data_IF_856805694961
#
_entry.id   IF_856805694961
#
_cell.length_a   1.000
_cell.length_b   1.000
_cell.length_c   1.000
_cell.angle_alpha   90.00
_cell.angle_beta   90.00
_cell.angle_gamma   90.00
#
_symmetry.space_group_name_H-M   'P 1'
#
loop_
_entity.id
_entity.type
_entity.pdbx_description
1 polymer ?
#
# COMPACT_ATOMS: atom_id res chain seq x y z
N UNK A 1 9.90 8.48 17.59
CA UNK A 1 8.70 7.81 17.71
C UNK A 1 9.20 6.47 18.29
N UNK A 2 8.33 6.12 19.03
CA UNK A 2 8.30 4.71 19.81
C UNK A 2 7.60 3.44 18.77
N UNK A 3 8.31 2.92 18.76
CA UNK A 3 7.03 1.84 18.17
C UNK A 3 5.84 1.14 19.42
N UNK A 4 4.79 1.00 18.77
CA UNK A 4 3.39 0.76 19.25
C UNK A 4 2.96 -0.41 19.16
N UNK A 5 3.72 -1.32 18.65
CA UNK A 5 3.45 -2.58 18.70
C UNK A 5 2.23 -3.15 17.71
N UNK A 6 1.99 -2.38 17.09
CA UNK A 6 0.47 -2.58 16.07
C UNK A 6 0.82 -2.65 14.98
N UNK A 7 0.32 -4.08 13.95
CA UNK A 7 0.37 -4.04 12.86
C UNK A 7 -0.87 -4.34 11.65
N UNK A 8 -0.49 -4.15 10.46
CA UNK A 8 -1.75 -4.84 9.72
C UNK A 8 -1.27 -5.29 8.51
N UNK A 9 -1.68 -6.28 7.83
CA UNK A 9 -1.22 -6.82 6.54
C UNK A 9 -2.64 -6.99 5.79
N UNK A 10 -2.03 -6.91 4.23
CA UNK A 10 -3.27 -7.01 3.24
C UNK A 10 -2.98 -7.89 2.52
N UNK A 11 -3.58 -8.91 2.11
CA UNK A 11 -3.28 -10.33 1.18
C UNK A 11 -3.56 -9.92 -0.52
N UNK A 12 -2.95 -9.71 -1.50
CA UNK A 12 -4.26 -10.03 -2.88
C UNK A 12 -3.35 -11.11 -3.46
N UNK A 13 -4.40 -11.97 -4.40
CA UNK A 13 -3.98 -13.00 -5.41
C UNK A 13 -3.66 -12.10 -6.71
N UNK A 14 -2.64 -11.89 -6.90
CA UNK A 14 -2.08 -11.34 -8.18
C UNK A 14 -2.48 -11.35 -9.44
N UNK A 15 -3.03 -12.88 -9.42
CA UNK A 15 -3.82 -13.67 -10.89
C UNK A 15 -5.44 -12.46 -10.58
N UNK A 16 -6.07 -12.17 -9.60
CA UNK A 16 -7.44 -11.60 -9.69
C UNK A 16 -7.10 -10.33 -10.04
N UNK A 17 -6.62 -9.76 -9.81
CA UNK A 17 -6.24 -8.24 -9.94
C UNK A 17 -6.06 -7.50 -11.63
N UNK A 18 -6.57 -8.81 -13.03
CA UNK A 18 -6.26 -8.49 -13.66
C UNK A 18 -5.15 -7.82 -14.84
N UNK A 19 -3.85 -8.17 -14.04
CA UNK A 19 -2.41 -7.74 -14.45
C UNK A 19 -2.37 -8.43 -15.53
N UNK A 20 -1.09 -7.59 -17.06
CA UNK A 20 -1.27 -8.27 -18.25
C UNK A 20 0.04 -8.57 -17.82
N UNK A 21 0.80 -10.06 -18.38
CA UNK A 21 1.86 -10.41 -18.12
C UNK A 21 2.47 -9.29 -19.09
N UNK A 22 4.04 -9.88 -19.08
CA UNK A 22 5.03 -8.64 -19.60
C UNK A 22 5.06 -7.40 -19.28
N UNK A 23 4.44 -6.74 -18.41
CA UNK A 23 4.17 -5.31 -18.08
C UNK A 23 4.51 -5.01 -17.14
N UNK A 24 5.21 -3.60 -16.26
CA UNK A 24 5.08 -3.11 -15.64
C UNK A 24 4.52 -2.71 -14.96
N UNK A 25 3.88 -2.62 -13.52
CA UNK A 25 3.25 -1.69 -12.50
C UNK A 25 3.81 -1.04 -11.52
N UNK A 26 3.23 0.04 -11.21
CA UNK A 26 3.24 1.17 -10.06
C UNK A 26 2.17 0.34 -8.77
N UNK A 27 2.94 0.24 -8.02
CA UNK A 27 2.03 -0.10 -6.91
C UNK A 27 2.32 0.86 -5.86
N UNK A 28 1.11 1.62 -5.55
CA UNK A 28 1.46 2.12 -4.18
C UNK A 28 0.51 2.02 -3.67
N UNK A 29 0.96 2.37 -1.78
CA UNK A 29 0.39 2.09 -0.44
C UNK A 29 0.09 3.44 0.28
N UNK A 30 -1.03 3.86 0.68
CA UNK A 30 -1.12 4.65 1.53
C UNK A 30 -1.93 4.10 3.17
N UNK A 31 -1.27 4.66 4.14
CA UNK A 31 -1.80 4.30 5.51
C UNK A 31 -1.97 5.61 5.84
N UNK A 32 -3.14 5.15 6.92
CA UNK A 32 -4.13 6.55 7.05
C UNK A 32 -4.31 6.02 8.94
N UNK A 33 -3.15 6.96 9.94
CA UNK A 33 -3.61 6.39 11.28
C UNK A 33 -4.97 6.73 11.79
N UNK A 34 -6.05 6.94 11.02
CA UNK A 34 -7.66 7.34 11.37
C UNK A 34 -8.21 8.64 11.38
N UNK A 35 -7.86 9.58 11.48
CA UNK A 35 -7.99 10.49 11.56
C UNK A 35 -7.77 11.71 10.51
N UNK A 36 -7.37 11.26 8.88
CA UNK A 36 -6.65 11.83 8.17
C UNK A 36 -7.76 12.98 7.05
N UNK A 37 -9.33 13.12 7.54
CA UNK A 37 -10.23 14.04 7.44
C UNK A 37 -10.05 15.63 8.13
N UNK A 38 -9.43 14.95 9.02
CA UNK A 38 -9.15 16.36 10.06
C UNK A 38 -7.70 17.61 9.79
N UNK A 39 -8.00 18.26 10.80
CA UNK A 39 -6.19 19.04 10.37
C UNK A 39 -5.65 18.49 11.51
N UNK A 40 -4.32 18.27 10.54
CA UNK A 40 -3.39 17.70 11.10
C UNK A 40 -3.11 15.81 11.12
N UNK A 41 -4.24 15.25 10.79
CA UNK A 41 -3.97 14.19 10.43
C UNK A 41 -2.70 13.49 9.59
N UNK A 42 -1.88 12.47 9.68
CA UNK A 42 -1.12 12.01 9.01
C UNK A 42 -1.00 11.21 8.24
N UNK A 43 -0.41 11.20 7.09
CA UNK A 43 -0.85 9.41 6.49
C UNK A 43 0.88 9.22 6.33
N UNK A 44 1.11 7.76 5.98
CA UNK A 44 2.51 7.46 5.36
C UNK A 44 2.18 6.63 3.93
N UNK A 45 3.16 6.44 3.26
CA UNK A 45 3.21 6.19 1.61
C UNK A 45 4.33 5.69 1.14
N UNK A 46 3.73 4.39 0.32
CA UNK A 46 5.00 3.67 0.09
C UNK A 46 4.56 3.22 -1.88
N UNK A 47 5.91 3.13 -2.62
CA UNK A 47 5.53 2.70 -4.19
C UNK A 47 6.65 1.64 -4.70
N UNK A 48 6.16 1.09 -5.23
CA UNK A 48 7.28 -0.52 -5.50
C UNK A 48 6.64 -0.63 -7.21
N UNK A 49 7.64 -1.23 -8.08
CA UNK A 49 7.86 -1.51 -9.15
C UNK A 49 7.65 -3.17 -9.27
N UNK A 50 6.30 -3.62 -9.68
CA UNK A 50 6.01 -5.15 -10.43
C UNK A 50 6.10 -5.29 -11.36
N UNK A 51 6.75 -6.70 -11.81
CA UNK A 51 6.99 -7.15 -12.76
C UNK A 51 6.28 -7.98 -13.34
N UNK A 52 5.49 -8.30 -13.95
CA UNK A 52 4.84 -9.70 -14.06
C UNK A 52 5.33 -10.38 -15.39
N UNK A 53 6.16 -11.79 -14.72
CA UNK A 53 6.37 -12.76 -15.56
C UNK A 53 5.98 -13.69 -16.36
#
# INVERSE_FOLDING_TARGET
LSNEGFGAEARWNVADLGLRTLHTYRMQFMVHDGDQNKTGGDSGEACMSVVMG
#
